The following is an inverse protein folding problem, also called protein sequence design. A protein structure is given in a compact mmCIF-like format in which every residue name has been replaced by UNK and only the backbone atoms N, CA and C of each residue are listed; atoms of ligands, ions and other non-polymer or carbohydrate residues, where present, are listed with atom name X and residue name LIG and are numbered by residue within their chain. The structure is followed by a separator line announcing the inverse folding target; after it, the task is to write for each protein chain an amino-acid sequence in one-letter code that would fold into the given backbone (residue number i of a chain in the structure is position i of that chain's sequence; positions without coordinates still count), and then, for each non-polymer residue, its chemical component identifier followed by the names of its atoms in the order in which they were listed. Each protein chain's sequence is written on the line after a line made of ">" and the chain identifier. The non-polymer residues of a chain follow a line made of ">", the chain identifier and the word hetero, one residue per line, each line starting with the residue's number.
data_IF_244913460664
#
_entry.id   IF_244913460664
#
_cell.length_a   1.000
_cell.length_b   1.000
_cell.length_c   1.000
_cell.angle_alpha   90.00
_cell.angle_beta   90.00
_cell.angle_gamma   90.00
#
_symmetry.space_group_name_H-M   'P 1'
#
loop_
_entity.id
_entity.type
_entity.pdbx_description
1 polymer ?
#
# COMPACT_ATOMS: atom_id res chain seq x y z
N UNK A 1 9.20 -19.23 5.73
CA UNK A 1 9.09 -18.03 6.10
C UNK A 1 6.95 -18.31 5.50
N UNK A 2 6.08 -17.92 6.65
CA UNK A 2 4.85 -18.60 6.75
C UNK A 2 4.27 -17.17 6.05
N UNK A 3 3.54 -16.99 4.92
CA UNK A 3 3.14 -16.21 3.44
C UNK A 3 1.50 -16.44 4.33
N UNK A 4 1.23 -15.27 5.18
CA UNK A 4 -0.38 -14.89 5.78
C UNK A 4 -0.92 -13.77 4.88
N UNK A 5 -2.26 -14.15 4.57
CA UNK A 5 -3.45 -13.52 4.01
C UNK A 5 -3.29 -11.79 4.78
N UNK A 6 -3.22 -11.14 3.65
CA UNK A 6 -3.87 -9.93 4.29
C UNK A 6 -5.24 -9.25 3.79
N UNK A 7 -6.17 -9.01 4.84
CA UNK A 7 -7.44 -8.74 4.87
C UNK A 7 -7.41 -7.24 4.67
N UNK A 8 -8.36 -6.91 4.25
CA UNK A 8 -8.58 -5.17 4.09
C UNK A 8 -9.27 -4.76 5.40
N UNK A 9 -8.35 -3.42 5.52
CA UNK A 9 -9.57 -2.78 6.51
C UNK A 9 -10.86 -3.14 7.21
N UNK A 10 -11.59 -3.09 8.80
CA UNK A 10 -12.52 -2.85 8.71
C UNK A 10 -13.25 -1.16 8.06
N UNK A 11 -12.17 -0.53 7.90
CA UNK A 11 -12.59 1.03 8.08
C UNK A 11 -13.00 1.83 6.40
N UNK A 12 -13.88 1.84 6.29
CA UNK A 12 -14.36 2.47 4.96
C UNK A 12 -13.46 3.69 4.63
N UNK A 13 -13.50 3.63 2.82
CA UNK A 13 -12.88 4.40 2.09
C UNK A 13 -13.06 6.31 2.36
N UNK A 14 -14.38 5.88 2.92
CA UNK A 14 -15.09 6.89 3.68
C UNK A 14 -14.60 7.76 4.94
N UNK A 15 -13.20 7.53 4.90
CA UNK A 15 -12.41 8.12 6.03
C UNK A 15 -10.87 8.11 5.38
N UNK A 16 -10.55 8.56 6.48
CA UNK A 16 -8.94 8.31 6.60
C UNK A 16 -8.51 7.42 6.64
N UNK A 17 -7.69 6.87 6.23
CA UNK A 17 -6.60 5.70 5.63
C UNK A 17 -5.12 5.66 6.53
N UNK A 18 -4.80 5.39 7.85
CA UNK A 18 -3.41 5.25 7.85
C UNK A 18 -2.27 4.70 6.94
N UNK A 19 -1.01 5.07 6.90
CA UNK A 19 -0.53 4.28 5.60
C UNK A 19 -0.62 2.98 5.61
N UNK A 20 -0.29 2.22 7.15
CA UNK A 20 -0.62 0.75 7.38
C UNK A 20 -1.78 0.33 6.68
N UNK A 21 -2.83 0.68 6.89
CA UNK A 21 -4.12 0.94 6.34
C UNK A 21 -4.11 0.70 4.65
N UNK A 22 -4.27 1.78 4.44
CA UNK A 22 -3.09 1.88 2.72
C UNK A 22 -2.24 0.74 2.29
N UNK A 23 -1.88 0.62 2.53
CA UNK A 23 -1.24 -0.64 1.89
C UNK A 23 -1.79 -1.69 2.37
N UNK A 24 -2.85 -2.43 3.56
CA UNK A 24 -3.45 -3.58 3.26
C UNK A 24 -4.28 -3.42 2.48
N UNK A 25 -5.14 -2.39 2.32
CA UNK A 25 -5.61 -2.44 0.56
C UNK A 25 -5.17 -2.72 -0.16
N UNK A 26 -3.63 -2.35 -0.58
CA UNK A 26 -3.29 -2.23 -1.70
C UNK A 26 -2.26 -3.46 -2.09
N UNK A 27 -2.12 -4.62 -0.69
CA UNK A 27 -1.34 -5.44 -1.08
C UNK A 27 -2.50 -6.44 -0.81
N UNK A 28 -3.80 -6.19 -0.24
CA UNK A 28 -5.29 -7.06 -0.41
C UNK A 28 -5.84 -7.30 -1.39
N UNK A 29 -5.45 -5.94 -2.43
CA UNK A 29 -6.54 -5.65 -4.04
C UNK A 29 -5.50 -6.55 -4.87
N UNK A 30 -3.95 -6.86 -4.80
CA UNK A 30 -3.28 -7.31 -5.88
C UNK A 30 -3.02 -8.87 -4.86
N UNK A 31 -3.52 -9.76 -4.04
CA UNK A 31 -3.73 -10.91 -3.32
C UNK A 31 -2.33 -10.96 -2.84
N UNK A 32 -1.60 -9.94 -2.63
CA UNK A 32 -0.29 -10.13 -1.82
C UNK A 32 -0.51 -10.94 -0.59
N UNK A 33 0.27 -11.21 0.03
CA UNK A 33 0.60 -11.74 1.64
C UNK A 33 1.48 -11.33 2.16
N UNK A 34 1.55 -10.95 3.71
CA UNK A 34 2.38 -10.41 4.90
C UNK A 34 3.47 -11.69 5.32
N UNK A 35 5.05 -11.90 5.27
CA UNK A 35 5.68 -12.59 5.49
C UNK A 35 5.61 -12.31 7.18
N UNK A 36 6.33 -13.34 7.92
CA UNK A 36 6.42 -13.87 9.29
C UNK A 36 7.22 -12.46 10.06
N UNK A 37 7.92 -11.75 9.00
CA UNK A 37 8.81 -10.64 9.55
C UNK A 37 8.11 -9.07 9.04
N UNK A 38 6.71 -9.18 8.58
CA UNK A 38 6.09 -8.23 8.39
C UNK A 38 6.18 -7.80 7.24
N UNK A 39 6.91 -8.20 6.10
CA UNK A 39 7.31 -7.81 5.09
C UNK A 39 5.92 -8.41 3.88
N UNK A 40 6.15 -7.44 2.67
CA UNK A 40 4.42 -7.75 1.86
C UNK A 40 5.26 -8.20 0.94
N UNK A 41 4.96 -9.25 -0.15
CA UNK A 41 5.58 -10.70 -0.83
C UNK A 41 4.45 -10.54 -1.33
N UNK A 42 4.40 -10.59 -3.34
CA UNK A 42 4.17 -10.88 -4.08
C UNK A 42 3.99 -12.55 -4.79
N UNK A 43 3.18 -13.39 -5.02
CA UNK A 43 3.67 -14.41 -5.60
C UNK A 43 3.63 -15.43 -4.57
N UNK A 44 3.25 -17.01 -5.16
CA UNK A 44 3.88 -18.05 -4.54
C UNK A 44 5.15 -18.74 -4.48
N UNK A 45 5.40 -18.30 -6.22
CA UNK A 45 6.61 -19.48 -6.16
C UNK A 45 7.87 -19.08 -6.13
N UNK A 46 8.05 -17.44 -6.95
CA UNK A 46 9.30 -16.71 -6.93
C UNK A 46 9.26 -15.40 -5.92
N UNK A 47 8.22 -15.63 -5.05
CA UNK A 47 8.22 -14.57 -3.95
C UNK A 47 9.46 -13.41 -3.86
N UNK A 48 8.53 -12.32 -4.92
CA UNK A 48 9.23 -10.87 -4.37
C UNK A 48 8.58 -9.97 -2.87
N UNK A 49 9.51 -9.63 -2.36
CA UNK A 49 9.45 -8.81 -1.50
C UNK A 49 9.39 -7.16 -1.85
N UNK A 50 7.76 -7.02 -1.90
CA UNK A 50 7.55 -5.28 -2.32
C UNK A 50 7.49 -4.52 -2.12
N UNK A 51 7.25 -4.88 -0.71
CA UNK A 51 7.23 -3.74 0.56
C UNK A 51 8.22 -4.52 2.21
N UNK A 52 8.70 -3.50 2.98
CA UNK A 52 9.62 -4.14 4.34
C UNK A 52 8.40 -4.28 5.23
N UNK A 53 7.36 -3.40 5.08
CA UNK A 53 6.06 -3.27 5.88
C UNK A 53 4.76 -2.80 4.81
N UNK A 54 3.75 -3.22 5.47
CA UNK A 54 2.33 -2.26 5.17
C UNK A 54 2.68 -0.78 5.23
N UNK A 55 3.10 0.00 6.53
CA UNK A 55 3.41 1.21 6.36
C UNK A 55 4.03 1.79 5.49
N UNK A 56 4.81 0.96 5.26
CA UNK A 56 6.55 1.77 3.89
C UNK A 56 5.47 1.62 2.73
N UNK A 57 4.86 0.79 2.69
CA UNK A 57 3.80 0.41 1.36
C UNK A 57 2.78 1.51 1.04
N UNK A 58 2.30 2.04 2.02
CA UNK A 58 1.50 3.31 1.81
C UNK A 58 2.03 4.42 1.70
N UNK A 59 3.12 4.62 2.49
CA UNK A 59 3.67 5.96 2.70
C UNK A 59 4.45 5.72 0.93
N UNK A 60 4.64 5.13 0.43
CA UNK A 60 5.38 4.77 -1.05
C UNK A 60 4.31 5.29 -1.82
N UNK A 61 2.92 4.97 -1.28
CA UNK A 61 1.68 4.88 -2.25
C UNK A 61 1.16 6.13 -2.30
N UNK A 62 1.34 7.11 -0.64
CA UNK A 62 1.49 8.91 -0.95
C UNK A 62 2.55 9.65 -1.73
N UNK A 63 4.04 9.08 -1.64
CA UNK A 63 4.88 9.84 -2.11
C UNK A 63 4.77 9.65 -3.66
N UNK A 64 4.60 8.73 -4.27
CA UNK A 64 4.22 8.25 -5.76
C UNK A 64 2.61 8.71 -6.54
N UNK A 65 1.85 9.05 -5.78
CA UNK A 65 0.23 9.49 -5.54
C UNK A 65 -0.68 8.69 -6.24
N UNK A 66 -0.23 7.65 -6.14
CA UNK A 66 -0.87 6.39 -5.96
C UNK A 66 -2.79 6.57 -5.70
N UNK A 67 -2.09 7.01 -4.23
CA UNK A 67 -3.16 7.86 -3.38
C UNK A 67 -3.71 9.14 -3.70
N UNK A 68 -4.74 9.46 -3.49
CA UNK A 68 -5.21 11.33 -3.42
C UNK A 68 -5.65 11.72 -1.76
N UNK A 69 -4.55 12.09 -1.23
CA UNK A 69 -5.15 13.05 0.28
C UNK A 69 -4.89 14.69 -0.08
N UNK A 70 -5.54 15.38 0.66
CA UNK A 70 -5.55 16.70 0.74
C UNK A 70 -4.09 16.82 1.24
N UNK A 71 -3.56 17.52 0.69
CA UNK A 71 -1.66 17.98 1.54
C UNK A 71 -2.45 19.24 1.78
N UNK A 72 -2.33 19.51 3.11
CA UNK A 72 -1.71 20.50 4.05
C UNK A 72 -3.04 21.83 4.48
N UNK A 73 -2.54 22.60 5.04
CA UNK A 73 -3.04 23.17 5.91
C UNK A 73 -3.77 23.86 5.48
N UNK A 74 -5.24 23.85 6.20
CA UNK A 74 -6.50 25.14 5.47
C UNK A 74 -7.52 23.81 4.98
N UNK A 75 -7.49 22.80 4.65
CA UNK A 75 -8.38 21.79 4.91
C UNK A 75 -8.30 21.07 6.51
N UNK A 76 -9.92 21.36 6.48
CA UNK A 76 -10.22 20.35 8.09
C UNK A 76 -9.77 19.15 8.19
N UNK A 77 -9.56 18.58 7.10
CA UNK A 77 -9.00 17.11 7.03
C UNK A 77 -10.48 16.27 6.62
N UNK A 78 -11.39 16.97 6.12
CA UNK A 78 -12.54 15.86 6.34
C UNK A 78 -13.20 15.21 5.17
N UNK A 79 -11.69 14.86 4.15
CA UNK A 79 -11.96 14.47 2.77
C UNK A 79 -11.82 12.66 2.80
N UNK A 80 -12.09 11.99 2.26
CA UNK A 80 -11.97 10.56 2.37
C UNK A 80 -10.24 10.27 1.42
N UNK A 81 -10.15 9.32 2.04
CA UNK A 81 -8.59 8.49 0.89
C UNK A 81 -8.78 8.27 0.35
N UNK A 82 -9.01 8.78 -1.21
CA UNK A 82 -9.13 7.89 -3.03
C UNK A 82 -7.96 7.13 -3.34
N UNK A 83 -8.40 6.08 -3.48
CA UNK A 83 -7.41 5.13 -3.86
C UNK A 83 -7.17 5.19 -5.66
N UNK A 84 -6.01 5.62 -6.27
CA UNK A 84 -6.01 5.55 -7.71
C UNK A 84 -5.73 4.78 -8.35
N UNK A 85 -6.94 3.62 -8.38
CA UNK A 85 -6.66 2.30 -8.99
C UNK A 85 -5.76 1.66 -10.31
N UNK A 86 -6.02 2.86 -11.07
CA UNK A 86 -5.63 2.47 -12.70
C UNK A 86 -4.47 2.88 -12.57
N UNK A 87 -3.71 4.17 -11.46
CA UNK A 87 -2.67 4.32 -11.35
C UNK A 87 -1.80 3.45 -10.78
N UNK A 88 -2.52 3.11 -9.89
CA UNK A 88 -1.45 1.82 -9.07
C UNK A 88 -1.96 0.38 -9.96
N UNK A 89 -2.26 -0.01 -10.54
CA UNK A 89 -2.60 -1.10 -11.44
C UNK A 89 -1.78 -1.09 -12.60
N UNK A 90 -1.71 0.03 -13.05
CA UNK A 90 -0.64 0.06 -14.66
C UNK A 90 0.90 -0.58 -14.14
N UNK A 91 1.32 -0.35 -12.81
CA UNK A 91 1.90 -1.36 -12.69
C UNK A 91 2.56 -2.61 -11.85
N UNK A 92 3.72 -2.98 -12.73
CA UNK A 92 3.81 -4.50 -12.86
C UNK A 92 4.40 -4.47 -10.86
N UNK A 93 4.36 -5.88 -10.13
CA UNK A 93 4.38 -6.34 -8.71
C UNK A 93 6.26 -5.41 -8.96
N UNK A 94 7.18 -5.68 -9.80
CA UNK A 94 8.37 -4.87 -9.80
C UNK A 94 9.20 -3.77 -9.25
N UNK A 95 8.13 -2.82 -10.63
CA UNK A 95 8.24 -1.58 -10.45
C UNK A 95 7.43 -0.79 -9.32
N UNK A 96 6.49 -1.55 -8.81
CA UNK A 96 6.14 -1.31 -7.34
C UNK A 96 7.16 -1.35 -6.52
N UNK A 97 7.87 -2.90 -6.21
CA UNK A 97 8.90 -2.62 -5.43
C UNK A 97 10.08 -1.70 -5.53
N UNK A 98 10.77 -1.39 -6.73
CA UNK A 98 11.32 -0.66 -7.13
C UNK A 98 10.87 0.59 -6.16
N UNK A 99 9.83 1.40 -6.86
CA UNK A 99 9.17 2.68 -6.18
C UNK A 99 9.31 2.66 -4.46
N UNK A 100 8.71 2.00 -3.81
CA UNK A 100 8.70 0.70 -2.68
C UNK A 100 10.43 1.82 -2.20
N UNK A 101 11.20 0.77 -2.86
CA UNK A 101 12.52 0.97 -2.21
C UNK A 101 12.99 2.41 -2.17
N UNK A 102 12.46 3.44 -3.38
CA UNK A 102 13.43 4.20 -3.59
C UNK A 102 12.20 5.44 -2.68
N UNK A 103 11.48 4.98 -2.04
CA UNK A 103 10.41 6.14 -1.01
C UNK A 103 10.96 5.85 0.58
N UNK A 104 12.06 4.31 0.66
CA UNK A 104 12.40 4.32 1.91
C UNK A 104 13.58 5.34 2.07
N UNK A 105 13.78 6.29 3.15
CA UNK A 105 14.76 6.76 3.35
C UNK A 105 16.13 5.93 4.27
#
# INVERSE_FOLDING_TARGET
>A
MKLIKIDPPDRSFSRWLTDEEVGQVLAHSRGWRLGSDGSVVAGTLRKLTVAPSLAALGAAASANRWISRPARAGSDGSGPTHMMWGVFEARTDAEVAALVAASVP
#
